data_IF_947284590031
#
_entry.id   IF_947284590031
#
_cell.length_a   1.000
_cell.length_b   1.000
_cell.length_c   1.000
_cell.angle_alpha   90.00
_cell.angle_beta   90.00
_cell.angle_gamma   90.00
#
_symmetry.space_group_name_H-M   'P 1'
#
loop_
_entity.id
_entity.type
_entity.pdbx_description
1 polymer ?
#
# COMPACT_ATOMS: atom_id res chain seq x y z
N UNK A 1 -24.98 43.94 16.67
CA UNK A 1 -25.09 42.66 15.88
C UNK A 1 -24.70 41.83 15.72
N UNK A 2 -25.40 40.46 16.47
CA UNK A 2 -24.91 39.55 16.61
C UNK A 2 -24.53 38.74 15.85
N UNK A 3 -23.50 38.12 15.17
CA UNK A 3 -23.00 37.47 14.23
C UNK A 3 -23.36 35.32 14.95
N UNK A 4 -24.53 35.15 14.58
CA UNK A 4 -24.29 33.96 15.09
C UNK A 4 -23.70 32.96 13.96
N UNK A 5 -22.82 32.24 14.98
CA UNK A 5 -22.15 31.08 13.97
C UNK A 5 -23.08 30.40 13.77
N UNK A 6 -23.07 29.74 12.55
CA UNK A 6 -23.76 28.56 11.95
C UNK A 6 -23.32 27.51 12.24
N UNK A 7 -22.88 26.41 13.56
CA UNK A 7 -22.38 25.62 13.89
C UNK A 7 -22.46 24.90 12.99
N UNK A 8 -21.13 24.50 12.14
CA UNK A 8 -20.89 23.05 11.60
C UNK A 8 -20.83 22.53 12.41
N UNK A 9 -21.89 21.19 11.92
CA UNK A 9 -22.19 19.67 13.35
C UNK A 9 -20.96 19.26 13.68
N UNK A 10 -20.40 19.23 14.92
CA UNK A 10 -19.21 18.92 15.66
C UNK A 10 -19.49 17.45 14.64
N UNK A 11 -17.93 16.94 14.43
CA UNK A 11 -17.96 15.40 14.17
C UNK A 11 -19.03 14.63 15.25
N UNK A 12 -19.51 13.15 15.23
CA UNK A 12 -19.45 12.67 16.30
C UNK A 12 -17.81 12.30 16.41
N UNK A 13 -17.73 12.21 18.14
CA UNK A 13 -16.42 12.35 18.79
C UNK A 13 -15.91 10.83 18.73
N UNK A 14 -16.50 10.14 17.74
CA UNK A 14 -15.84 8.51 17.28
C UNK A 14 -14.84 8.58 15.96
N UNK A 15 -14.82 9.89 14.82
CA UNK A 15 -13.76 9.73 13.95
C UNK A 15 -12.58 10.92 14.08
N UNK A 16 -10.87 10.44 14.58
CA UNK A 16 -10.25 10.59 15.30
C UNK A 16 -9.79 11.20 14.27
N UNK A 17 -9.60 11.63 13.19
CA UNK A 17 -8.71 12.05 12.33
C UNK A 17 -9.92 12.54 10.95
N UNK A 18 -10.43 13.76 10.96
CA UNK A 18 -11.01 14.15 10.09
C UNK A 18 -10.58 14.42 8.82
N UNK A 19 -10.86 13.89 7.64
CA UNK A 19 -10.57 14.35 6.46
C UNK A 19 -11.43 15.72 6.19
N UNK A 20 -10.29 16.75 6.49
CA UNK A 20 -11.27 18.20 6.50
C UNK A 20 -11.83 18.60 4.72
N UNK A 21 -13.12 18.74 4.59
CA UNK A 21 -13.07 19.03 3.22
C UNK A 21 -12.92 20.90 3.12
N UNK A 22 -12.29 21.36 2.12
CA UNK A 22 -12.61 23.23 1.93
C UNK A 22 -14.20 23.19 2.02
N UNK A 23 -14.30 24.20 2.42
CA UNK A 23 -15.97 24.75 2.68
C UNK A 23 -16.55 25.19 1.69
N UNK A 24 -15.54 25.24 0.25
CA UNK A 24 -16.31 25.25 -0.90
C UNK A 24 -17.49 23.75 -1.09
N UNK A 25 -16.51 23.16 -1.00
CA UNK A 25 -16.76 21.22 -1.26
C UNK A 25 -17.59 20.67 -0.25
N UNK A 26 -17.99 20.96 0.64
CA UNK A 26 -18.53 20.20 1.97
C UNK A 26 -19.77 19.94 1.55
N UNK A 27 -21.00 20.90 0.84
CA UNK A 27 -21.84 20.13 0.20
C UNK A 27 -22.07 19.12 -1.06
N UNK A 28 -20.45 18.79 -1.16
CA UNK A 28 -20.66 17.34 -2.37
C UNK A 28 -20.67 16.14 -1.89
N UNK A 29 -21.60 15.23 -2.53
CA UNK A 29 -22.07 13.71 -2.70
C UNK A 29 -22.98 13.86 -1.41
N UNK A 30 -23.79 14.00 -1.28
CA UNK A 30 -24.89 14.01 -0.39
C UNK A 30 -25.27 12.72 0.16
N UNK A 31 -25.08 11.69 -1.08
CA UNK A 31 -25.96 10.66 -0.56
C UNK A 31 -24.94 9.23 -1.04
N UNK A 32 -23.48 9.56 -0.82
CA UNK A 32 -22.35 8.83 -1.34
C UNK A 32 -22.35 7.83 -0.30
N UNK A 33 -21.93 6.84 0.11
CA UNK A 33 -21.82 5.82 0.72
C UNK A 33 -20.24 5.00 -0.03
N UNK A 34 -19.96 3.95 1.33
CA UNK A 34 -18.79 3.36 1.33
C UNK A 34 -19.04 2.14 -0.06
N UNK A 35 -18.67 1.93 -1.08
CA UNK A 35 -18.48 1.14 -2.20
C UNK A 35 -18.75 -0.58 -1.46
N UNK A 36 -20.35 -1.14 -1.54
CA UNK A 36 -20.31 -2.53 -1.26
C UNK A 36 -19.71 -3.53 -1.87
N UNK A 37 -18.54 -3.16 -1.90
CA UNK A 37 -17.31 -4.18 -2.28
C UNK A 37 -17.58 -5.84 -1.44
N UNK A 38 -17.43 -6.96 -1.97
CA UNK A 38 -17.29 -8.38 -1.26
C UNK A 38 -16.65 -7.84 0.31
N UNK A 39 -15.66 -7.61 0.27
CA UNK A 39 -15.32 -7.46 1.40
C UNK A 39 -15.75 -6.67 2.64
N UNK A 40 -16.57 -5.33 2.20
CA UNK A 40 -17.35 -4.16 2.75
C UNK A 40 -17.76 -5.03 4.17
N UNK A 41 -17.80 -5.03 4.97
CA UNK A 41 -18.71 -5.82 6.22
C UNK A 41 -19.22 -6.82 5.38
N UNK A 42 -18.69 -7.99 5.26
CA UNK A 42 -18.91 -9.20 4.85
C UNK A 42 -19.88 -10.11 5.45
N UNK A 43 -20.90 -10.89 5.54
CA UNK A 43 -21.41 -11.57 6.40
C UNK A 43 -20.95 -12.84 7.39
N UNK A 44 -19.92 -13.56 6.52
CA UNK A 44 -18.69 -14.65 7.13
C UNK A 44 -17.42 -13.47 7.23
N UNK A 45 -16.70 -13.88 7.87
CA UNK A 45 -15.31 -13.62 8.67
C UNK A 45 -14.21 -13.59 6.91
N UNK A 46 -13.11 -13.04 7.08
CA UNK A 46 -12.67 -13.31 5.85
C UNK A 46 -11.11 -12.92 6.54
N UNK A 47 -10.00 -13.19 5.87
CA UNK A 47 -8.65 -13.29 6.10
C UNK A 47 -7.85 -14.64 7.27
N UNK A 48 -7.10 -14.04 7.48
CA UNK A 48 -6.38 -14.90 8.67
C UNK A 48 -5.97 -13.96 10.24
N UNK A 49 -5.63 -14.77 11.23
CA UNK A 49 -4.95 -13.94 12.48
C UNK A 49 -6.29 -13.81 13.09
N UNK A 50 -5.84 -12.05 13.45
CA UNK A 50 -6.94 -11.72 14.30
C UNK A 50 -7.96 -10.86 13.20
N UNK A 51 -7.90 -10.82 12.36
CA UNK A 51 -8.86 -10.27 10.88
C UNK A 51 -10.34 -10.97 11.06
N UNK A 52 -9.91 -12.61 10.82
CA UNK A 52 -11.13 -13.55 11.13
C UNK A 52 -11.57 -12.93 12.27
N UNK A 53 -11.23 -12.79 13.34
CA UNK A 53 -11.76 -12.81 14.77
C UNK A 53 -12.87 -11.60 14.90
N UNK A 54 -12.88 -10.78 13.87
CA UNK A 54 -13.54 -9.29 13.64
C UNK A 54 -15.12 -9.66 13.78
N UNK A 55 -15.68 -8.58 15.07
CA UNK A 55 -17.08 -8.83 14.99
C UNK A 55 -18.04 -7.85 13.64
N UNK A 56 -19.18 -8.27 13.19
CA UNK A 56 -19.44 -8.03 11.60
C UNK A 56 -19.96 -6.27 12.98
N UNK A 57 -19.53 -4.84 11.58
CA UNK A 57 -20.21 -3.63 11.78
C UNK A 57 -21.41 -3.32 12.35
N UNK A 58 -21.87 -2.70 13.20
CA UNK A 58 -22.76 -2.17 13.60
C UNK A 58 -23.28 -0.91 12.67
N UNK A 59 -24.57 -0.52 12.87
CA UNK A 59 -25.37 0.30 12.13
C UNK A 59 -24.94 2.04 12.32
N UNK A 60 -23.74 2.34 13.65
CA UNK A 60 -23.37 3.59 14.10
C UNK A 60 -22.04 3.34 13.22
N UNK A 61 -21.05 1.96 13.08
CA UNK A 61 -20.04 2.00 12.74
C UNK A 61 -20.26 2.11 10.85
N UNK A 62 -21.52 1.76 10.60
CA UNK A 62 -21.80 1.90 9.03
C UNK A 62 -21.72 3.50 8.86
N UNK A 63 -22.43 3.87 9.72
CA UNK A 63 -22.94 5.03 9.91
C UNK A 63 -21.44 6.51 9.22
N UNK A 64 -20.63 6.22 10.28
CA UNK A 64 -19.24 6.46 10.12
C UNK A 64 -18.48 6.12 9.44
N UNK A 65 -18.54 5.22 8.91
CA UNK A 65 -17.90 4.85 7.45
C UNK A 65 -18.49 5.60 6.40
N UNK A 66 -19.43 5.88 6.33
CA UNK A 66 -20.28 6.40 4.94
C UNK A 66 -19.36 8.22 5.19
N UNK A 67 -20.17 8.37 6.45
CA UNK A 67 -19.63 9.75 6.53
C UNK A 67 -18.13 9.83 6.12
N UNK A 68 -17.20 9.25 7.09
CA UNK A 68 -15.71 9.32 6.45
C UNK A 68 -15.56 9.47 4.84
N UNK A 69 -15.79 7.94 4.08
CA UNK A 69 -15.79 7.86 2.55
C UNK A 69 -16.46 9.91 2.38
N UNK A 70 -17.41 9.68 2.32
CA UNK A 70 -17.82 10.71 1.78
C UNK A 70 -17.10 12.47 2.44
N UNK A 71 -16.36 12.60 3.17
CA UNK A 71 -15.41 13.73 3.74
C UNK A 71 -14.05 13.07 2.84
N UNK A 72 -13.50 11.85 2.86
CA UNK A 72 -12.42 11.91 1.47
C UNK A 72 -12.42 12.65 0.42
N UNK A 73 -13.61 12.30 -0.03
CA UNK A 73 -13.94 12.81 -1.69
C UNK A 73 -14.23 14.33 -1.49
N UNK A 74 -14.76 14.92 -0.82
CA UNK A 74 -14.73 16.05 -0.59
C UNK A 74 -13.80 16.82 -0.40
N UNK A 75 -12.70 16.02 0.48
CA UNK A 75 -11.50 17.13 0.57
C UNK A 75 -10.60 16.63 -0.72
N UNK A 76 -10.97 15.79 -1.21
CA UNK A 76 -9.95 15.35 -2.33
C UNK A 76 -10.35 16.02 -3.59
N UNK A 77 -11.22 17.25 -3.73
CA UNK A 77 -12.01 17.92 -4.92
C UNK A 77 -10.64 18.99 -4.99
N UNK A 78 -10.56 19.36 -3.35
CA UNK A 78 -9.17 20.48 -3.31
C UNK A 78 -7.64 20.14 -3.81
N UNK A 79 -7.45 19.09 -3.44
CA UNK A 79 -5.98 18.30 -4.16
C UNK A 79 -6.36 18.04 -5.68
N UNK A 80 -7.54 17.94 -6.11
CA UNK A 80 -7.85 17.89 -7.74
C UNK A 80 -8.11 19.28 -8.50
N UNK A 81 -8.42 20.04 -7.71
CA UNK A 81 -8.04 21.34 -8.64
C UNK A 81 -6.56 22.34 -8.16
N UNK A 82 -6.06 21.66 -7.13
CA UNK A 82 -4.68 22.01 -6.71
C UNK A 82 -3.66 21.22 -8.00
N UNK A 83 -4.21 19.96 -8.59
CA UNK A 83 -3.29 19.03 -9.39
C UNK A 83 -3.51 19.82 -11.31
N UNK A 84 -5.14 20.20 -11.45
CA UNK A 84 -5.53 21.16 -12.32
C UNK A 84 -4.46 22.36 -12.57
N UNK A 85 -4.14 23.02 -11.48
CA UNK A 85 -3.93 24.23 -11.47
C UNK A 85 -2.26 24.22 -11.39
N UNK A 86 -1.19 23.11 -10.87
CA UNK A 86 -0.42 22.98 -10.97
C UNK A 86 0.00 22.68 -12.86
N UNK A 87 -0.56 21.67 -13.11
CA UNK A 87 -0.70 21.03 -14.70
C UNK A 87 -0.85 22.43 -15.86
N UNK A 88 -1.84 23.23 -15.66
CA UNK A 88 -2.05 24.55 -16.25
C UNK A 88 -0.85 25.34 -16.13
N UNK A 89 -0.51 25.51 -14.79
CA UNK A 89 0.61 26.64 -14.90
C UNK A 89 1.94 25.95 -15.26
N UNK A 90 2.37 24.85 -15.79
CA UNK A 90 3.31 23.98 -16.34
C UNK A 90 3.06 24.21 -18.00
N UNK A 91 1.49 24.48 -18.21
CA UNK A 91 1.30 24.61 -19.85
C UNK A 91 1.18 25.85 -20.09
N UNK A 92 0.87 26.49 -19.28
CA UNK A 92 0.81 28.15 -19.58
C UNK A 92 2.39 28.63 -19.62
N UNK A 93 3.25 27.99 -19.14
CA UNK A 93 4.74 28.55 -19.07
C UNK A 93 5.35 27.37 -20.06
N UNK A 94 4.69 26.47 -20.89
CA UNK A 94 5.60 25.71 -21.92
C UNK A 94 6.56 25.09 -21.48
N UNK A 95 6.50 24.63 -20.11
CA UNK A 95 7.41 23.65 -19.93
C UNK A 95 6.99 22.28 -19.51
N UNK A 96 5.74 21.97 -19.72
CA UNK A 96 4.65 20.55 -19.53
C UNK A 96 5.64 19.86 -20.80
N UNK A 97 5.33 20.40 -22.02
CA UNK A 97 6.16 19.41 -22.74
C UNK A 97 7.38 18.40 -22.34
N UNK A 98 8.25 19.39 -21.54
CA UNK A 98 9.88 18.97 -21.43
C UNK A 98 9.72 18.17 -19.65
N UNK A 99 8.61 18.18 -19.10
CA UNK A 99 8.20 17.54 -17.52
C UNK A 99 7.61 15.95 -17.51
N UNK A 100 7.84 15.64 -16.62
CA UNK A 100 7.52 14.58 -16.16
C UNK A 100 6.64 15.02 -15.18
N UNK A 101 5.23 14.40 -15.25
CA UNK A 101 4.56 13.97 -13.60
C UNK A 101 3.88 12.86 -13.49
N UNK A 102 4.36 12.45 -12.50
CA UNK A 102 4.21 11.63 -11.26
C UNK A 102 3.09 11.60 -10.55
N UNK A 103 1.99 10.69 -10.74
CA UNK A 103 0.47 11.46 -9.50
C UNK A 103 1.21 9.80 -8.99
N UNK A 104 0.72 9.69 -7.46
CA UNK A 104 0.96 8.39 -6.80
C UNK A 104 0.91 9.05 -4.91
N UNK A 105 0.58 8.07 -4.02
CA UNK A 105 0.59 8.07 -2.70
C UNK A 105 1.63 7.04 -2.21
N UNK A 106 2.06 7.18 -0.94
CA UNK A 106 2.72 6.55 -0.02
C UNK A 106 2.32 5.55 -0.15
N UNK A 107 0.95 5.54 0.39
CA UNK A 107 0.16 4.29 0.90
C UNK A 107 -1.76 4.47 0.66
N UNK A 108 -2.54 3.53 0.38
CA UNK A 108 -3.87 3.38 0.38
C UNK A 108 -4.57 3.68 2.06
N UNK A 109 -5.56 3.36 2.33
CA UNK A 109 -6.39 3.30 2.76
C UNK A 109 -7.95 2.56 3.31
N UNK A 110 -7.87 1.58 4.11
CA UNK A 110 -9.50 0.58 4.31
C UNK A 110 -10.40 1.39 5.01
N UNK A 111 -11.86 1.38 4.52
CA UNK A 111 -12.83 1.99 5.05
C UNK A 111 -13.34 0.83 5.60
N UNK A 112 -13.32 -0.14 6.52
CA UNK A 112 -13.99 -1.03 7.08
C UNK A 112 -13.85 -2.27 5.95
N UNK A 113 -13.25 -2.40 5.16
CA UNK A 113 -13.02 -3.40 4.50
C UNK A 113 -12.68 -4.92 5.29
N UNK A 114 -12.56 -6.37 5.22
CA UNK A 114 -12.31 -6.92 6.37
C UNK A 114 -13.19 -6.62 7.48
N UNK A 115 -13.88 -6.00 7.61
CA UNK A 115 -14.56 -5.17 8.82
C UNK A 115 -13.45 -4.57 9.82
N UNK A 116 -11.85 -4.72 9.13
CA UNK A 116 -10.79 -3.65 9.89
C UNK A 116 -11.26 -2.30 9.77
N UNK A 117 -11.05 -1.92 11.51
CA UNK A 117 -11.46 -0.62 11.87
C UNK A 117 -10.70 0.26 10.85
N UNK A 118 -11.14 1.76 10.68
CA UNK A 118 -10.34 2.42 9.75
C UNK A 118 -9.00 2.47 9.94
N UNK A 119 -7.52 2.60 8.61
CA UNK A 119 -6.53 2.52 8.84
C UNK A 119 -5.99 2.26 7.65
N UNK A 120 -4.32 2.26 8.09
CA UNK A 120 -3.67 1.66 6.56
C UNK A 120 -2.77 0.44 7.41
N UNK A 121 -1.60 -0.31 6.67
CA UNK A 121 -1.29 -0.84 7.41
C UNK A 121 -1.26 -2.54 7.35
N UNK A 122 -1.45 -2.46 6.06
CA UNK A 122 -2.35 -4.05 6.04
C UNK A 122 -2.03 -4.57 4.57
N UNK A 123 -1.55 -6.29 4.51
CA UNK A 123 -1.32 -6.27 3.47
C UNK A 123 -2.86 -6.49 2.30
N UNK A 124 -3.80 -6.33 2.45
CA UNK A 124 -4.55 -5.79 1.34
C UNK A 124 -4.58 -4.60 0.18
N UNK A 125 -5.45 -5.26 -0.71
CA UNK A 125 -5.53 -4.07 -1.81
C UNK A 125 -5.98 -2.90 -2.06
N UNK A 126 -6.78 -2.87 -0.53
CA UNK A 126 -7.15 -2.09 0.37
C UNK A 126 -5.90 -0.64 0.74
N UNK A 127 -5.21 -1.12 0.99
CA UNK A 127 -3.87 -0.65 1.31
C UNK A 127 -2.79 -0.68 0.38
N UNK A 128 -2.23 -1.36 -0.22
CA UNK A 128 -1.33 -1.57 -0.98
C UNK A 128 -1.23 -0.81 -2.34
N UNK A 129 -2.78 -1.70 -3.16
CA UNK A 129 -2.39 -1.70 -4.76
C UNK A 129 -2.57 0.18 -4.59
N UNK A 130 -1.83 1.04 -4.45
CA UNK A 130 -1.59 2.63 -4.96
C UNK A 130 -1.89 3.13 -6.71
N UNK A 131 -2.92 4.18 -6.75
CA UNK A 131 -2.66 4.42 -8.21
C UNK A 131 -1.24 4.75 -8.55
N UNK A 132 -0.52 5.04 -9.79
CA UNK A 132 0.85 5.71 -10.49
C UNK A 132 0.58 5.42 -11.62
N UNK A 133 0.32 7.10 -12.07
CA UNK A 133 -0.14 7.92 -13.46
C UNK A 133 1.16 8.45 -13.66
N UNK A 134 1.78 8.09 -14.52
CA UNK A 134 3.03 9.13 -15.70
C UNK A 134 2.20 9.74 -16.56
N UNK A 135 3.02 10.77 -17.04
CA UNK A 135 3.12 11.83 -18.04
C UNK A 135 4.27 12.07 -18.58
N UNK A 136 4.83 12.55 -19.48
CA UNK A 136 5.94 12.96 -20.21
C UNK A 136 6.43 13.02 -21.63
N UNK A 137 7.65 13.16 -21.76
CA UNK A 137 8.30 12.83 -22.81
C UNK A 137 8.58 11.14 -23.15
N UNK A 138 8.25 11.34 -24.16
CA UNK A 138 8.34 9.36 -24.58
C UNK A 138 7.25 8.62 -23.86
N UNK A 139 6.14 9.37 -23.22
CA UNK A 139 5.24 8.28 -22.51
C UNK A 139 4.12 8.35 -23.38
N UNK A 140 4.02 6.89 -23.73
CA UNK A 140 2.24 6.96 -24.81
C UNK A 140 1.19 7.12 -23.93
N UNK A 141 0.44 7.85 -24.92
CA UNK A 141 -1.03 8.59 -24.51
C UNK A 141 -1.92 7.49 -24.64
N UNK A 142 -3.09 7.66 -23.62
CA UNK A 142 -4.59 7.04 -23.62
C UNK A 142 -3.80 5.40 -23.45
N UNK A 143 -2.97 5.14 -22.71
CA UNK A 143 -3.06 3.93 -22.39
C UNK A 143 -2.84 3.46 -20.62
N UNK A 144 -4.32 2.88 -20.49
CA UNK A 144 -4.95 2.76 -19.28
C UNK A 144 -4.41 1.24 -18.77
N UNK A 145 -3.56 1.33 -17.98
CA UNK A 145 -2.98 0.03 -16.99
C UNK A 145 -1.80 -0.96 -17.87
N UNK A 146 -1.10 -1.30 -16.89
CA UNK A 146 0.76 -1.85 -17.65
C UNK A 146 0.04 -3.83 -16.68
N UNK A 147 0.59 -4.49 -17.43
CA UNK A 147 0.62 -5.76 -17.01
C UNK A 147 1.82 -5.50 -16.01
N UNK A 148 2.54 -4.85 -15.63
CA UNK A 148 3.72 -4.86 -15.11
C UNK A 148 3.71 -4.76 -13.64
N UNK A 149 4.46 -5.53 -12.77
CA UNK A 149 4.23 -5.19 -11.40
C UNK A 149 5.18 -4.09 -11.17
N UNK A 150 4.68 -2.86 -10.01
CA UNK A 150 5.73 -2.05 -9.79
C UNK A 150 5.65 -2.38 -7.89
N UNK A 151 6.79 -1.70 -7.77
CA UNK A 151 7.01 -1.43 -6.54
C UNK A 151 7.48 0.15 -5.89
N UNK A 152 7.30 0.84 -5.19
CA UNK A 152 7.84 2.12 -4.26
C UNK A 152 9.56 2.20 -4.88
N UNK A 153 10.55 1.17 -4.56
CA UNK A 153 11.44 0.75 -4.28
C UNK A 153 11.85 1.03 -6.49
N UNK A 154 10.49 1.03 -7.01
CA UNK A 154 10.93 1.35 -8.62
C UNK A 154 11.45 2.54 -8.85
N UNK A 155 10.36 3.59 -8.08
CA UNK A 155 10.35 5.19 -8.44
C UNK A 155 11.65 5.72 -8.76
N UNK A 156 12.99 5.81 -7.51
CA UNK A 156 14.20 5.87 -7.49
C UNK A 156 15.36 5.40 -8.89
N UNK A 157 15.13 4.49 -9.14
CA UNK A 157 15.89 4.08 -10.60
C UNK A 157 15.20 4.72 -12.11
N UNK A 158 13.71 4.39 -11.67
CA UNK A 158 13.43 4.94 -13.01
C UNK A 158 13.59 6.65 -12.96
N UNK A 159 13.49 7.53 -12.09
CA UNK A 159 13.91 8.77 -12.14
C UNK A 159 15.25 9.29 -12.59
N UNK A 160 15.93 8.05 -12.46
CA UNK A 160 17.66 8.48 -12.38
C UNK A 160 17.40 8.00 -14.23
N UNK A 161 17.18 7.01 -14.48
CA UNK A 161 16.92 6.16 -15.85
C UNK A 161 16.49 7.46 -16.60
N UNK A 162 15.25 7.73 -16.66
CA UNK A 162 14.88 9.12 -17.30
C UNK A 162 15.31 10.49 -17.32
N UNK A 163 16.24 10.83 -16.62
CA UNK A 163 17.39 11.57 -16.74
C UNK A 163 18.54 11.53 -17.00
N UNK A 164 18.45 10.01 -18.00
CA UNK A 164 20.18 9.72 -18.60
C UNK A 164 20.93 9.28 -17.48
N UNK A 165 20.91 9.21 -16.21
CA UNK A 165 21.95 8.97 -15.16
C UNK A 165 22.23 7.56 -14.96
N UNK A 166 23.11 6.92 -15.20
CA UNK A 166 23.75 4.95 -15.82
C UNK A 166 23.39 4.74 -13.55
N UNK A 167 22.96 3.49 -14.02
CA UNK A 167 22.63 2.65 -12.73
C UNK A 167 23.52 1.99 -12.43
N UNK A 168 24.31 2.22 -11.08
CA UNK A 168 25.28 0.87 -10.52
C UNK A 168 24.56 -0.07 -10.41
N UNK A 169 25.14 -1.48 -10.70
CA UNK A 169 25.10 -2.67 -9.82
C UNK A 169 24.67 -2.13 -8.40
N UNK A 170 23.60 -3.28 -8.08
CA UNK A 170 23.21 -2.83 -6.57
C UNK A 170 22.49 -2.01 -6.04
N UNK A 171 22.58 -0.71 -6.93
CA UNK A 171 22.10 0.72 -6.10
C UNK A 171 21.07 0.62 -5.71
N UNK A 172 20.11 -0.25 -5.96
CA UNK A 172 18.70 -0.24 -5.54
C UNK A 172 18.06 -1.93 -5.54
N UNK A 173 17.35 -1.77 -4.89
CA UNK A 173 16.53 -2.99 -4.67
C UNK A 173 15.43 -2.94 -5.67
N UNK A 174 14.78 -1.96 -5.99
CA UNK A 174 13.88 -1.87 -7.36
C UNK A 174 14.34 -1.82 -8.83
N UNK A 175 13.64 -1.99 -10.04
CA UNK A 175 14.68 -1.56 -11.48
C UNK A 175 13.62 -0.06 -11.87
N UNK A 176 13.82 0.17 -13.03
CA UNK A 176 13.25 0.47 -13.48
C UNK A 176 12.22 0.51 -14.26
N UNK A 177 10.82 1.40 -14.01
CA UNK A 177 9.61 1.06 -14.66
C UNK A 177 9.88 1.43 -16.40
N UNK A 178 9.26 0.37 -16.93
CA UNK A 178 8.79 0.67 -18.70
C UNK A 178 7.79 1.68 -18.88
N UNK A 179 8.10 3.17 -18.56
CA UNK A 179 7.16 4.14 -18.41
C UNK A 179 7.10 4.84 -19.58
N UNK A 180 8.56 4.68 -20.47
CA UNK A 180 8.74 4.84 -21.77
C UNK A 180 9.81 4.76 -22.45
N UNK A 181 10.28 4.60 -23.90
CA UNK A 181 11.28 3.46 -24.55
C UNK A 181 12.37 3.34 -23.96
N UNK A 182 12.78 4.69 -22.96
CA UNK A 182 14.00 4.84 -22.33
C UNK A 182 14.12 4.24 -21.35
N UNK A 183 12.74 3.68 -20.55
CA UNK A 183 12.51 2.82 -19.26
C UNK A 183 12.13 1.36 -20.03
N UNK A 184 11.85 1.53 -20.82
CA UNK A 184 11.37 -0.01 -21.40
C UNK A 184 13.12 -0.91 -21.52
N UNK A 185 14.17 -0.12 -22.21
CA UNK A 185 15.02 -1.00 -22.39
C UNK A 185 16.30 -1.30 -20.90
N UNK A 186 16.11 -0.51 -20.30
CA UNK A 186 16.50 -0.79 -18.66
C UNK A 186 15.51 -1.23 -17.61
N UNK A 187 14.28 -1.73 -18.08
CA UNK A 187 13.76 -2.38 -17.36
C UNK A 187 14.22 -3.97 -17.05
N UNK A 188 13.91 -4.49 -16.25
CA UNK A 188 13.88 -6.05 -15.43
C UNK A 188 13.07 -6.49 -14.96
N UNK A 189 11.50 -7.57 -15.96
CA UNK A 189 10.85 -8.00 -15.47
C UNK A 189 10.91 -8.13 -13.91
N UNK A 190 9.90 -7.96 -12.86
CA UNK A 190 9.68 -8.49 -11.93
C UNK A 190 8.52 -8.74 -11.78
N UNK A 191 8.44 -10.47 -11.04
CA UNK A 191 7.32 -11.65 -11.25
C UNK A 191 6.68 -11.41 -9.90
N UNK A 192 7.23 -10.78 -9.13
CA UNK A 192 6.60 -10.45 -7.75
C UNK A 192 6.88 -9.13 -7.12
N UNK A 193 6.15 -9.03 -6.36
CA UNK A 193 6.51 -7.62 -5.48
C UNK A 193 6.54 -7.87 -3.69
N UNK A 194 7.24 -7.94 -2.83
CA UNK A 194 7.54 -7.50 -1.54
C UNK A 194 6.45 -6.49 -0.82
N UNK A 195 6.13 -7.13 0.13
CA UNK A 195 5.40 -6.12 0.93
C UNK A 195 5.39 -6.21 2.34
N UNK A 196 5.26 -5.14 3.70
CA UNK A 196 5.87 -5.30 4.57
C UNK A 196 5.08 -4.79 5.63
N UNK A 197 5.36 -4.96 6.93
CA UNK A 197 4.62 -3.88 8.09
C UNK A 197 5.51 -4.69 9.56
N UNK A 198 5.77 -3.93 10.23
CA UNK A 198 6.75 -3.95 11.43
C UNK A 198 6.24 -3.24 12.38
N UNK A 199 5.59 -4.12 13.84
CA UNK A 199 5.35 -3.60 14.46
C UNK A 199 3.97 -3.35 15.01
N UNK A 200 3.61 -2.41 16.04
CA UNK A 200 2.42 -2.04 16.48
C UNK A 200 1.48 -1.26 15.44
N UNK A 201 0.32 -1.61 15.53
CA UNK A 201 -0.59 -0.80 14.69
C UNK A 201 -1.62 0.03 15.36
N UNK A 202 -1.74 1.32 15.68
CA UNK A 202 -2.62 1.64 16.22
C UNK A 202 -3.81 2.39 15.37
N UNK A 203 -5.53 1.69 15.63
CA UNK A 203 -6.41 2.10 14.37
C UNK A 203 -6.66 3.78 14.43
N UNK A 204 -6.83 3.87 13.50
CA UNK A 204 -7.17 5.28 13.07
C UNK A 204 -9.24 5.75 12.78
N UNK A 205 -9.52 4.93 13.63
CA UNK A 205 -10.87 4.99 13.99
C UNK A 205 -11.24 4.06 15.03
N UNK A 206 -12.57 4.32 15.44
CA UNK A 206 -13.23 4.03 16.19
C UNK A 206 -13.80 2.15 15.98
N UNK A 207 -13.14 1.40 17.30
CA UNK A 207 -14.09 -0.05 16.93
C UNK A 207 -14.94 -0.22 18.32
N UNK A 208 -15.90 -0.53 18.10
CA UNK A 208 -16.91 -0.72 19.51
C UNK A 208 -16.65 -1.44 20.39
N UNK A 209 -16.17 -2.60 20.20
CA UNK A 209 -15.27 -3.69 20.77
C UNK A 209 -14.11 -4.21 20.82
N UNK A 210 -13.03 -3.46 20.40
CA UNK A 210 -12.03 -3.73 20.08
C UNK A 210 -11.21 -2.88 21.03
N UNK A 211 -10.13 -3.72 21.93
CA UNK A 211 -9.67 -2.59 23.23
C UNK A 211 -8.30 -2.07 21.77
N UNK A 212 -9.05 -0.70 22.55
CA UNK A 212 -7.66 0.52 21.72
C UNK A 212 -6.38 0.68 21.56
N UNK A 213 -5.81 -1.03 22.98
CA UNK A 213 -4.40 -1.44 22.89
C UNK A 213 -4.18 -1.78 21.18
N UNK A 214 -2.72 -1.46 20.94
CA UNK A 214 -2.39 -1.12 19.67
C UNK A 214 -2.18 -2.86 19.52
N UNK A 215 -3.04 -3.50 18.75
CA UNK A 215 -2.48 -4.44 17.93
C UNK A 215 -0.95 -5.00 17.63
N UNK A 216 -0.50 -5.96 18.84
CA UNK A 216 1.02 -5.96 18.55
C UNK A 216 1.27 -7.15 17.69
N UNK A 217 0.32 -8.02 17.12
CA UNK A 217 0.43 -8.65 16.34
C UNK A 217 0.16 -8.40 14.52
N UNK A 218 0.32 -7.53 14.32
CA UNK A 218 0.43 -6.96 13.00
C UNK A 218 1.56 -6.64 12.29
N UNK A 219 2.27 -7.54 12.59
CA UNK A 219 4.17 -7.59 11.48
C UNK A 219 3.72 -8.85 10.69
N UNK A 220 3.89 -8.46 9.62
CA UNK A 220 3.41 -9.34 8.33
C UNK A 220 4.47 -9.13 7.42
N UNK A 221 4.82 -10.27 6.68
CA UNK A 221 5.55 -9.60 5.08
C UNK A 221 4.55 -10.61 4.33
N UNK A 222 4.32 -10.10 3.08
CA UNK A 222 3.40 -10.40 1.94
C UNK A 222 4.25 -10.21 0.44
N UNK A 223 4.13 -11.44 -0.43
CA UNK A 223 4.02 -11.18 -1.79
C UNK A 223 3.24 -11.13 -2.79
N UNK A 224 3.23 -10.49 -3.46
CA UNK A 224 2.12 -10.00 -4.69
C UNK A 224 3.08 -10.98 -5.98
N UNK A 225 2.50 -11.74 -6.28
CA UNK A 225 3.06 -12.68 -7.28
C UNK A 225 2.10 -12.56 -8.46
N UNK A 226 2.81 -12.43 -10.04
CA UNK A 226 2.05 -12.13 -11.27
C UNK A 226 2.75 -13.00 -11.85
N UNK A 227 2.65 -13.86 -13.00
CA UNK A 227 3.14 -14.79 -14.05
C UNK A 227 3.59 -13.95 -14.79
N UNK A 228 4.25 -14.51 -15.58
CA UNK A 228 4.94 -14.05 -16.84
C UNK A 228 3.76 -14.29 -18.25
N UNK A 229 2.72 -12.97 -18.62
CA UNK A 229 1.75 -12.54 -19.30
C UNK A 229 0.06 -12.88 -18.92
N UNK A 230 -0.51 -12.35 -18.80
CA UNK A 230 -1.94 -12.31 -18.33
C UNK A 230 -2.34 -13.61 -18.34
N UNK A 231 -2.88 -13.95 -17.32
CA UNK A 231 -3.40 -15.18 -17.16
C UNK A 231 -2.79 -16.46 -16.42
N UNK A 232 -1.44 -16.71 -16.33
CA UNK A 232 -0.57 -17.50 -15.83
C UNK A 232 -0.72 -17.45 -14.66
N UNK A 233 -0.84 -16.93 -13.48
CA UNK A 233 -1.22 -16.74 -12.33
C UNK A 233 -0.88 -15.10 -11.64
N UNK A 234 -2.03 -15.02 -10.88
CA UNK A 234 -1.80 -13.51 -9.61
C UNK A 234 -2.31 -13.92 -8.41
N UNK A 235 -1.03 -13.80 -7.50
CA UNK A 235 -1.41 -14.22 -6.45
C UNK A 235 -0.98 -13.50 -5.53
N UNK A 236 -1.92 -12.92 -4.03
CA UNK A 236 -1.63 -12.73 -2.88
C UNK A 236 -1.07 -13.84 -1.96
N UNK A 237 0.41 -13.72 -1.39
CA UNK A 237 0.63 -14.30 0.13
C UNK A 237 1.02 -13.20 0.54
N UNK A 238 0.25 -13.78 2.07
CA UNK A 238 0.86 -13.08 3.39
C UNK A 238 1.19 -14.09 4.34
N UNK A 239 2.18 -13.74 5.33
CA UNK A 239 2.81 -14.42 6.25
C UNK A 239 2.86 -13.65 7.60
N UNK A 240 1.86 -13.69 9.23
CA UNK A 240 2.15 -13.51 9.68
C UNK A 240 2.88 -13.53 10.47
N UNK A 241 3.28 -12.75 11.78
CA UNK A 241 4.46 -13.31 12.83
C UNK A 241 3.77 -14.46 13.93
N UNK A 242 3.03 -14.18 13.80
CA UNK A 242 2.02 -14.97 14.44
C UNK A 242 2.16 -16.65 14.80
N UNK A 243 2.77 -16.75 13.10
CA UNK A 243 2.66 -18.14 12.39
C UNK A 243 1.49 -18.31 11.55
N UNK A 244 0.36 -17.36 11.61
CA UNK A 244 -0.99 -17.45 10.43
C UNK A 244 -0.92 -17.44 8.94
N UNK A 245 -0.97 -17.85 7.77
CA UNK A 245 -1.14 -17.57 6.72
C UNK A 245 -2.02 -17.22 5.51
N UNK A 246 -2.05 -16.56 4.73
CA UNK A 246 -2.86 -15.92 3.94
C UNK A 246 -2.60 -16.22 2.31
N UNK A 247 -3.30 -17.24 1.59
CA UNK A 247 -3.09 -16.86 -0.01
C UNK A 247 -4.48 -16.98 -0.57
N UNK A 248 -4.42 -15.57 -1.76
CA UNK A 248 -5.41 -15.45 -2.64
C UNK A 248 -4.94 -15.58 -3.90
N UNK A 249 -6.36 -16.22 -4.43
CA UNK A 249 -5.89 -15.99 -6.27
C UNK A 249 -6.68 -14.65 -6.72
N UNK A 250 -5.70 -13.46 -6.85
CA UNK A 250 -6.30 -11.91 -6.88
C UNK A 250 -7.13 -11.87 -8.40
N UNK A 251 -7.21 -13.21 -9.55
CA UNK A 251 -7.94 -13.19 -10.44
C UNK A 251 -9.35 -13.31 -10.21
N UNK A 252 -9.52 -14.13 -9.50
CA UNK A 252 -10.72 -15.08 -9.10
C UNK A 252 -11.41 -14.45 -7.76
N UNK A 253 -10.88 -14.04 -6.78
CA UNK A 253 -10.83 -13.40 -6.07
C UNK A 253 -9.76 -12.09 -5.32
N UNK A 254 -10.36 -11.22 -6.03
CA UNK A 254 -9.71 -9.86 -5.92
C UNK A 254 -10.11 -8.80 -4.66
N UNK A 255 -10.90 -9.73 -4.21
CA UNK A 255 -11.35 -8.84 -2.31
C UNK A 255 -11.04 -9.47 -1.42
N UNK A 256 -9.88 -10.68 -1.75
CA UNK A 256 -9.75 -11.62 -0.41
C UNK A 256 -10.06 -12.01 0.54
N UNK A 257 -11.02 -12.10 -0.04
CA UNK A 257 -12.53 -13.26 0.70
C UNK A 257 -12.12 -14.71 1.51
N UNK A 258 -11.22 -15.38 0.95
CA UNK A 258 -11.25 -16.75 0.41
C UNK A 258 -9.89 -17.04 0.65
N UNK A 259 -9.62 -17.11 2.10
CA UNK A 259 -8.49 -17.83 1.88
C UNK A 259 -8.48 -19.46 2.16
N UNK A 260 -7.68 -19.90 1.35
CA UNK A 260 -7.67 -21.55 1.04
C UNK A 260 -6.80 -22.34 2.10
N UNK A 261 -6.48 -21.10 2.78
CA UNK A 261 -5.29 -22.15 4.20
C UNK A 261 -5.42 -22.73 5.14
N UNK A 262 -5.68 -23.15 5.75
CA UNK A 262 -6.18 -23.90 7.25
C UNK A 262 -5.36 -22.96 8.26
N UNK A 263 -5.86 -22.37 8.67
CA UNK A 263 -5.86 -21.52 10.04
C UNK A 263 -4.75 -22.02 10.59
N UNK A 264 -3.10 -21.83 11.22
CA UNK A 264 -2.42 -22.46 12.34
C UNK A 264 -3.51 -22.69 13.52
N UNK A 265 -3.58 -23.39 14.11
CA UNK A 265 -3.82 -23.48 15.48
C UNK A 265 -2.81 -23.69 16.22
N UNK A 266 -2.77 -22.57 17.19
CA UNK A 266 -1.79 -22.28 18.29
C UNK A 266 -0.82 -23.79 18.89
N UNK A 267 -1.55 -24.89 18.99
CA UNK A 267 -0.88 -26.01 19.34
C UNK A 267 -0.25 -26.87 18.01
N UNK A 268 -0.15 -26.25 16.72
CA UNK A 268 0.23 -26.76 15.71
C UNK A 268 2.28 -26.67 15.56
N UNK A 269 2.85 -26.93 17.09
CA UNK A 269 4.46 -27.58 16.37
C UNK A 269 4.58 -27.82 14.99
N UNK A 270 5.71 -26.88 14.25
CA UNK A 270 5.86 -27.36 13.01
C UNK A 270 6.23 -28.82 13.16
N UNK A 271 5.46 -29.93 12.49
CA UNK A 271 5.56 -31.04 12.81
C UNK A 271 6.09 -31.60 11.29
N UNK A 272 7.62 -31.84 11.11
CA UNK A 272 7.83 -32.23 9.40
C UNK A 272 6.80 -33.72 9.34
N UNK A 273 5.74 -33.40 8.36
CA UNK A 273 5.38 -34.55 8.51
C UNK A 273 5.74 -35.78 7.32
N UNK A 274 6.76 -36.35 8.40
CA UNK A 274 7.53 -37.53 7.48
C UNK A 274 6.31 -38.85 7.25
N UNK A 275 5.88 -38.48 5.73
CA UNK A 275 5.62 -39.36 4.74
C UNK A 275 4.01 -39.75 3.87
N UNK A 276 3.59 -38.41 4.17
CA UNK A 276 2.11 -38.06 3.64
C UNK A 276 2.70 -37.38 2.49
N UNK A 277 1.78 -37.90 1.18
CA UNK A 277 1.08 -36.81 -0.21
C UNK A 277 1.03 -35.09 0.78
N UNK A 278 1.55 -34.06 -0.10
CA UNK A 278 1.35 -33.06 0.82
C UNK A 278 -0.02 -32.55 -0.50
N UNK A 279 -1.30 -32.28 0.26
CA UNK A 279 -2.24 -32.00 -0.76
C UNK A 279 -1.55 -30.77 -1.41
N UNK A 280 -2.55 -29.67 -2.70
CA UNK A 280 -2.30 -29.06 -3.53
C UNK A 280 -1.73 -28.05 -2.69
N UNK A 281 -3.13 -27.36 -1.73
CA UNK A 281 -2.41 -26.33 -0.49
C UNK A 281 -1.73 -26.27 0.49
N UNK A 282 -1.01 -27.14 0.81
CA UNK A 282 0.05 -27.82 1.89
C UNK A 282 1.08 -28.19 0.92
N UNK A 283 1.51 -27.92 -0.58
CA UNK A 283 2.28 -27.82 -1.38
C UNK A 283 2.69 -26.60 -1.51
N UNK A 284 1.56 -25.85 -2.28
CA UNK A 284 1.74 -23.95 -2.32
C UNK A 284 2.07 -23.23 -0.79
N UNK A 285 1.39 -24.14 -0.28
CA UNK A 285 2.18 -23.03 1.01
C UNK A 285 3.81 -23.27 1.33
N UNK A 286 3.91 -24.80 1.48
CA UNK A 286 5.41 -24.81 1.09
C UNK A 286 6.32 -24.38 0.41
N UNK A 287 5.16 -24.33 -1.16
CA UNK A 287 6.23 -23.99 -2.30
C UNK A 287 6.82 -22.23 -2.13
N UNK A 288 6.09 -21.63 -1.20
CA UNK A 288 5.67 -20.17 -0.90
C UNK A 288 6.44 -19.71 -0.02
N UNK A 289 6.73 -20.51 0.98
CA UNK A 289 7.60 -20.54 2.39
C UNK A 289 8.59 -20.58 2.26
N UNK A 290 9.03 -21.80 1.20
CA UNK A 290 10.63 -22.08 0.11
C UNK A 290 10.73 -21.00 -0.30
N UNK A 291 10.04 -20.62 -1.79
CA UNK A 291 10.25 -19.21 -2.45
C UNK A 291 10.67 -17.78 -1.63
N UNK A 292 9.78 -17.54 -0.44
CA UNK A 292 9.97 -16.58 0.76
C UNK A 292 11.33 -16.61 1.19
N UNK A 293 11.54 -18.22 1.32
CA UNK A 293 13.26 -17.92 2.23
C UNK A 293 14.38 -18.08 1.24
N UNK A 294 13.79 -18.31 -0.28
CA UNK A 294 15.01 -18.30 -0.92
C UNK A 294 15.45 -16.84 -1.73
N UNK A 295 14.60 -15.78 -0.93
CA UNK A 295 14.21 -14.05 -1.20
C UNK A 295 15.17 -13.88 -0.50
N UNK A 296 15.31 -14.51 0.48
CA UNK A 296 15.71 -13.84 2.21
C UNK A 296 17.26 -14.15 1.71
N UNK A 297 18.23 -13.13 1.04
CA UNK A 297 19.78 -12.96 1.54
C UNK A 297 19.33 -11.66 2.50
N UNK A 298 18.52 -11.12 2.95
CA UNK A 298 18.09 -10.17 3.99
C UNK A 298 17.70 -11.88 5.22
N UNK A 299 18.95 -11.43 6.53
CA UNK A 299 18.75 -12.46 7.51
C UNK A 299 17.89 -11.71 8.40
N UNK A 300 16.57 -12.02 8.57
CA UNK A 300 15.58 -11.40 9.46
C UNK A 300 15.21 -12.39 10.96
N UNK A 301 15.98 -12.60 11.46
CA UNK A 301 15.97 -13.84 12.40
C UNK A 301 15.10 -13.33 13.59
N UNK A 302 13.90 -12.58 13.75
CA UNK A 302 13.25 -12.14 14.77
C UNK A 302 11.44 -11.57 14.58
N UNK A 303 10.36 -12.07 14.24
CA UNK A 303 9.23 -11.25 14.83
C UNK A 303 9.36 -10.66 16.20
N UNK A 304 10.43 -9.49 16.25
CA UNK A 304 10.22 -9.21 17.23
C UNK A 304 9.44 -7.77 17.90
N UNK A 305 8.24 -7.68 18.38
CA UNK A 305 7.23 -6.34 18.64
C UNK A 305 7.75 -4.86 18.91
N UNK A 306 8.59 -5.15 19.18
CA UNK A 306 9.98 -4.03 19.22
C UNK A 306 10.98 -3.69 17.83
N UNK A 307 10.71 -4.58 17.07
CA UNK A 307 11.78 -3.97 15.98
C UNK A 307 11.28 -2.88 15.57
N UNK A 308 11.86 -1.79 15.96
CA UNK A 308 12.33 -0.53 15.22
C UNK A 308 13.08 -0.82 14.09
N UNK A 309 12.51 -1.06 12.95
CA UNK A 309 13.34 -0.99 11.69
C UNK A 309 14.54 0.00 11.60
N UNK A 310 15.33 -0.73 12.87
CA UNK A 310 16.99 0.28 11.72
C UNK A 310 17.37 -0.54 10.33
N UNK A 311 17.55 0.64 9.93
CA UNK A 311 17.73 0.48 8.17
C UNK A 311 19.00 -0.73 8.52
N UNK A 312 18.52 -1.85 7.54
CA UNK A 312 19.27 -3.57 6.87
C UNK A 312 20.89 -2.69 6.95
N UNK A 313 21.67 -2.71 7.57
CA UNK A 313 23.13 -2.19 7.55
C UNK A 313 23.40 -0.75 7.28
N UNK A 314 24.57 -0.59 7.80
CA UNK A 314 25.35 0.80 7.78
C UNK A 314 25.06 1.72 6.40
N UNK A 315 24.07 2.58 6.23
CA UNK A 315 24.26 3.84 5.93
C UNK A 315 25.45 4.52 6.06
N UNK A 316 26.45 4.27 5.38
CA UNK A 316 28.42 4.81 6.23
C UNK A 316 27.67 6.15 6.27
N UNK A 317 28.39 6.30 8.03
CA UNK A 317 28.24 7.47 8.45
C UNK A 317 28.34 8.65 8.13
N UNK A 318 27.50 9.57 8.12
CA UNK A 318 28.04 10.95 7.11
C UNK A 318 29.22 11.34 7.40
N UNK A 319 30.14 11.71 6.53
CA UNK A 319 31.04 11.61 6.47
C UNK A 319 31.60 12.92 7.52
N UNK A 320 32.84 13.04 8.55
CA UNK A 320 32.94 13.62 9.07
C UNK A 320 33.71 14.96 9.14
N UNK A 321 33.06 15.79 7.91
CA UNK A 321 33.80 17.12 7.96
C UNK A 321 32.97 18.46 8.43
N UNK A 322 33.20 19.07 9.65
CA UNK A 322 33.53 20.24 9.53
C UNK A 322 34.19 20.61 7.51
N UNK A 323 33.03 21.46 7.27
CA UNK A 323 33.45 22.42 6.31
C UNK A 323 32.46 22.02 4.99
N UNK A 324 31.34 22.57 5.05
CA UNK A 324 30.79 23.24 3.86
C UNK A 324 30.70 22.41 2.38
N UNK A 325 29.81 22.05 2.36
CA UNK A 325 29.05 21.96 0.50
C UNK A 325 27.97 21.74 0.03
N UNK A 326 27.18 22.77 0.99
CA UNK A 326 25.50 22.99 0.43
C UNK A 326 25.51 24.37 -0.17
N UNK A 327 26.39 25.10 -0.30
CA UNK A 327 26.81 26.12 -0.59
C UNK A 327 27.22 26.21 -2.12
N UNK A 328 27.22 25.66 -3.23
CA UNK A 328 27.33 25.31 -4.93
C UNK A 328 26.25 24.65 -5.78
N UNK A 329 25.59 24.98 -5.67
CA UNK A 329 24.18 24.90 -6.69
C UNK A 329 24.02 26.19 -7.24
N UNK A 330 24.97 27.29 -7.27
CA UNK A 330 24.81 27.95 -8.69
C UNK A 330 26.16 27.82 -9.20
N UNK A 331 26.55 27.58 -10.68
CA UNK A 331 27.72 27.35 -11.56
C UNK A 331 27.88 26.48 -11.76
N UNK A 332 27.56 25.82 -12.93
CA UNK A 332 28.56 24.90 -13.77
C UNK A 332 28.70 24.06 -14.13
N UNK A 333 28.20 22.87 -14.64
CA UNK A 333 28.42 22.01 -15.46
C UNK A 333 30.06 21.12 -14.36
N UNK A 334 28.95 19.93 -13.86
CA UNK A 334 28.86 18.71 -14.35
C UNK A 334 27.75 18.02 -13.98
#
# INVERSE_FOLDING_TARGET
MSWSGDATPTPPERLPISAESAPRHSHMFPNITVPPTKNFNPSKTSGGGWVQKLPKLDTDELVDANLFYRRRLQALQAVDELVEAVIKRLDDLELLKNTYVIYTTDNRYHINQHRIPLGKGRAYETDVHIPFMVRGPGVDKGVNGTDVVTNHVDVVPTLLTLAGIPLGPHDFDGTPMPISKVGEAAHVPHEHVGIEFWGELAFEGAAKDLDKSKFTNNTYKALRIIGNGKNTFNLGYIIWCDGDHELYDMTSDPYQMDNPLPSMSSSNTIVPRRGGVLGQEDAMNTEFDDYYHSLAKMQYDACHPYYNAIAEGPVPKPFNSSNDLFARWTDGYV
#
